data_IF_783534283785
#
_entry.id   IF_783534283785
#
_cell.length_a   1.000
_cell.length_b   1.000
_cell.length_c   1.000
_cell.angle_alpha   90.00
_cell.angle_beta   90.00
_cell.angle_gamma   90.00
#
_symmetry.space_group_name_H-M   'P 1'
#
loop_
_entity.id
_entity.type
_entity.pdbx_description
1 polymer ?
#
# COMPACT_ATOMS: atom_id res chain seq x y z
N UNK A 1 -78.62 -1.61 -28.26
CA UNK A 1 -78.03 -0.88 -27.29
C UNK A 1 -76.92 -1.58 -26.49
N UNK A 2 -76.11 -1.58 -26.52
CA UNK A 2 -75.08 -2.28 -25.98
C UNK A 2 -73.89 -1.00 -25.46
N UNK A 3 -74.12 -1.31 -24.08
CA UNK A 3 -73.03 -0.61 -23.29
C UNK A 3 -71.50 -0.99 -23.45
N UNK A 4 -70.83 -0.27 -23.56
CA UNK A 4 -69.09 -0.73 -23.57
C UNK A 4 -68.89 -0.18 -22.16
N UNK A 5 -68.27 -0.98 -21.20
CA UNK A 5 -67.77 -0.69 -19.69
C UNK A 5 -66.07 -0.99 -20.42
N UNK A 6 -65.38 0.35 -20.23
CA UNK A 6 -64.06 0.87 -20.14
C UNK A 6 -63.88 0.13 -18.74
N UNK A 7 -62.93 -0.70 -18.80
CA UNK A 7 -62.01 -1.03 -17.27
C UNK A 7 -60.97 -0.25 -17.38
N UNK A 8 -60.19 0.85 -16.78
CA UNK A 8 -58.93 1.31 -16.95
C UNK A 8 -58.31 0.81 -15.81
N UNK A 9 -57.18 -0.12 -16.55
CA UNK A 9 -56.29 -0.65 -15.30
C UNK A 9 -55.13 0.73 -14.98
N UNK A 10 -54.82 1.29 -13.68
CA UNK A 10 -54.06 1.93 -12.91
C UNK A 10 -52.83 1.21 -13.03
N UNK A 11 -51.65 1.09 -13.80
CA UNK A 11 -50.49 0.25 -13.67
C UNK A 11 -49.83 1.06 -12.68
N UNK A 12 -49.97 1.35 -10.84
CA UNK A 12 -48.94 1.55 -9.82
C UNK A 12 -47.42 0.75 -10.46
N UNK A 13 -46.72 1.72 -11.40
CA UNK A 13 -45.20 1.78 -11.12
C UNK A 13 -44.66 1.99 -9.99
N UNK A 14 -44.49 0.71 -9.28
CA UNK A 14 -43.92 1.08 -8.05
C UNK A 14 -42.06 1.38 -8.42
N UNK A 15 -41.63 2.17 -8.39
CA UNK A 15 -40.36 3.15 -8.44
C UNK A 15 -39.98 2.24 -6.99
N UNK A 16 -39.28 1.04 -6.87
CA UNK A 16 -38.55 1.29 -5.93
C UNK A 16 -37.35 1.38 -6.00
N UNK A 17 -37.08 2.38 -5.21
CA UNK A 17 -36.06 3.08 -4.84
C UNK A 17 -35.14 2.40 -4.29
N UNK A 18 -34.30 1.80 -5.14
CA UNK A 18 -33.10 0.76 -4.94
C UNK A 18 -32.13 2.40 -4.29
N UNK A 19 -31.60 1.69 -3.20
CA UNK A 19 -30.89 2.83 -2.42
C UNK A 19 -29.60 3.00 -3.30
N UNK A 20 -28.52 4.09 -3.65
CA UNK A 20 -27.82 4.23 -3.79
C UNK A 20 -26.62 3.49 -3.39
N UNK A 21 -26.39 2.57 -4.12
CA UNK A 21 -25.35 1.30 -3.60
C UNK A 21 -24.05 1.78 -3.73
N UNK A 22 -23.20 2.56 -2.55
CA UNK A 22 -22.51 2.97 -2.81
C UNK A 22 -21.06 2.31 -2.82
N UNK A 23 -20.72 2.32 -4.45
CA UNK A 23 -19.50 1.94 -4.76
C UNK A 23 -18.43 1.82 -3.81
N UNK A 24 -16.96 1.47 -4.03
CA UNK A 24 -16.21 1.22 -3.30
C UNK A 24 -15.44 2.57 -3.50
N UNK A 25 -15.03 3.46 -2.23
CA UNK A 25 -15.48 4.77 -2.62
C UNK A 25 -13.70 4.65 -1.27
N UNK A 26 -13.32 6.08 -1.58
CA UNK A 26 -12.81 6.76 -0.11
C UNK A 26 -14.18 7.19 0.86
N UNK A 27 -13.86 6.62 1.59
CA UNK A 27 -15.04 7.14 2.42
C UNK A 27 -14.93 8.34 3.71
N UNK A 28 -13.60 8.38 3.61
CA UNK A 28 -13.12 9.64 4.60
C UNK A 28 -11.50 10.04 4.44
N UNK A 29 -11.88 11.11 4.51
CA UNK A 29 -10.24 11.11 4.19
C UNK A 29 -9.79 12.06 5.38
N UNK A 30 -8.75 11.94 6.05
CA UNK A 30 -8.22 12.59 7.45
C UNK A 30 -7.24 13.16 6.99
N UNK A 31 -6.95 14.79 6.98
CA UNK A 31 -5.82 15.57 6.82
C UNK A 31 -5.42 15.69 7.94
N UNK A 32 -4.04 15.46 8.15
CA UNK A 32 -3.37 15.12 9.23
C UNK A 32 -3.01 16.70 9.04
N UNK A 33 -1.81 17.06 8.13
CA UNK A 33 -0.60 18.27 7.74
C UNK A 33 -1.12 18.88 6.38
N UNK A 34 -1.80 20.12 6.43
CA UNK A 34 -1.46 21.23 5.22
C UNK A 34 -0.67 22.38 5.42
N UNK A 35 -0.17 22.65 4.21
CA UNK A 35 0.94 24.29 5.01
C UNK A 35 1.60 24.35 3.34
N UNK A 36 2.06 25.26 3.14
CA UNK A 36 2.80 25.67 2.33
C UNK A 36 3.65 24.72 2.34
N UNK A 37 4.43 24.00 0.96
CA UNK A 37 5.50 23.81 0.44
C UNK A 37 6.85 24.19 -0.15
N UNK A 38 7.84 24.24 0.21
CA UNK A 38 9.13 24.96 0.37
C UNK A 38 8.83 26.70 0.55
N UNK A 39 7.83 26.56 1.92
CA UNK A 39 7.63 28.15 2.45
C UNK A 39 7.47 28.97 1.41
N UNK A 40 6.28 28.41 0.74
CA UNK A 40 5.75 29.07 -0.48
C UNK A 40 6.78 29.46 -1.54
N UNK A 41 7.80 29.36 -1.82
CA UNK A 41 8.54 29.47 -2.96
C UNK A 41 7.57 29.63 -4.34
N UNK A 42 8.12 30.51 -5.40
CA UNK A 42 7.32 30.40 -6.76
C UNK A 42 8.25 29.33 -7.69
N UNK A 43 7.50 28.59 -8.32
CA UNK A 43 8.02 27.91 -9.08
C UNK A 43 7.51 28.31 -10.63
N UNK A 44 8.53 28.88 -10.90
CA UNK A 44 8.16 29.88 -12.52
C UNK A 44 6.41 30.05 -12.71
N UNK A 45 5.73 29.86 -13.76
CA UNK A 45 4.42 30.35 -13.89
C UNK A 45 3.21 29.49 -12.85
N UNK A 46 3.66 28.63 -12.24
CA UNK A 46 2.92 27.71 -11.77
C UNK A 46 2.68 28.38 -10.06
N UNK A 47 3.60 29.49 -9.56
CA UNK A 47 3.48 29.87 -8.46
C UNK A 47 3.78 28.75 -7.21
N UNK A 48 3.32 28.96 -5.88
CA UNK A 48 3.49 28.14 -5.05
C UNK A 48 2.90 27.01 -5.20
N UNK A 49 3.54 26.03 -4.16
CA UNK A 49 2.91 24.55 -3.84
C UNK A 49 2.13 24.70 -2.29
N UNK A 50 1.00 23.66 -2.67
CA UNK A 50 0.53 22.89 -1.17
C UNK A 50 1.17 22.03 -1.16
N UNK A 51 1.23 20.98 0.83
CA UNK A 51 1.79 19.79 0.70
C UNK A 51 0.65 20.33 2.16
N UNK A 52 -0.51 18.89 1.47
CA UNK A 52 -1.05 17.76 2.23
C UNK A 52 -0.50 16.29 2.68
N UNK A 53 -0.85 16.00 4.05
CA UNK A 53 -0.39 14.83 4.26
C UNK A 53 -1.41 14.21 5.36
N UNK A 54 -1.89 12.88 4.89
CA UNK A 54 -3.19 12.66 5.73
C UNK A 54 -3.52 10.96 5.53
N UNK A 55 -4.30 10.30 5.91
CA UNK A 55 -4.90 9.42 5.58
C UNK A 55 -6.45 9.10 4.82
N UNK A 56 -6.14 7.98 3.90
CA UNK A 56 -7.43 8.00 3.28
C UNK A 56 -8.17 6.27 3.92
N UNK A 57 -9.43 6.82 4.41
CA UNK A 57 -10.32 5.47 4.65
C UNK A 57 -11.17 4.79 3.77
N UNK A 58 -11.14 3.30 3.46
CA UNK A 58 -11.76 2.89 2.33
C UNK A 58 -12.54 1.52 3.06
N UNK A 59 -14.11 1.56 1.72
CA UNK A 59 -14.27 0.17 1.94
C UNK A 59 -14.70 -0.32 0.62
N UNK A 60 -14.35 -1.47 0.51
CA UNK A 60 -14.74 -2.18 -1.07
C UNK A 60 -15.75 -3.57 -0.90
N UNK A 61 -16.21 -3.64 -1.50
CA UNK A 61 -17.87 -4.95 -1.69
C UNK A 61 -16.19 -6.23 -2.60
N UNK A 62 -16.35 -7.39 -1.71
CA UNK A 62 -15.93 -8.38 -2.17
C UNK A 62 -16.69 -9.05 -3.15
N UNK A 63 -17.71 -8.89 -3.68
CA UNK A 63 -18.50 -9.46 -4.58
C UNK A 63 -18.45 -9.06 -6.16
N UNK A 64 -18.11 -7.58 -5.94
CA UNK A 64 -17.95 -6.77 -7.04
C UNK A 64 -16.47 -7.07 -7.87
N UNK A 65 -17.52 -6.88 -9.18
CA UNK A 65 -16.62 -7.42 -10.65
C UNK A 65 -14.91 -7.48 -10.54
N UNK A 66 -14.64 -5.64 -10.23
CA UNK A 66 -13.81 -5.26 -10.24
C UNK A 66 -12.67 -5.19 -9.21
N UNK A 67 -13.36 -5.93 -8.03
CA UNK A 67 -12.41 -6.41 -7.09
C UNK A 67 -12.03 -7.90 -7.32
N UNK A 68 -12.55 -8.53 -7.92
CA UNK A 68 -12.48 -10.39 -8.14
C UNK A 68 -11.01 -10.48 -8.02
N UNK A 69 -9.98 -10.06 -8.52
CA UNK A 69 -8.63 -9.98 -9.25
C UNK A 69 -7.96 -9.77 -7.66
N UNK A 70 -8.64 -9.63 -6.54
CA UNK A 70 -7.93 -9.58 -5.46
C UNK A 70 -8.02 -10.52 -4.76
N UNK A 71 -6.75 -11.43 -4.23
CA UNK A 71 -6.67 -13.02 -4.07
C UNK A 71 -7.25 -12.95 -2.27
N UNK A 72 -7.69 -13.81 -1.75
CA UNK A 72 -8.26 -13.69 -0.76
C UNK A 72 -9.11 -12.71 0.10
N UNK A 73 -9.87 -11.59 -0.76
CA UNK A 73 -10.44 -10.94 -0.43
C UNK A 73 -12.04 -10.97 0.58
N UNK A 74 -12.45 -12.17 0.26
CA UNK A 74 -13.22 -13.13 0.51
C UNK A 74 -13.24 -12.84 1.78
N UNK A 75 -12.30 -13.97 2.42
CA UNK A 75 -11.05 -14.44 3.89
C UNK A 75 -11.00 -13.11 4.60
N UNK A 76 -11.23 -11.99 4.29
CA UNK A 76 -11.21 -10.25 4.73
C UNK A 76 -12.34 -9.95 5.77
N UNK A 77 -12.38 -9.76 7.26
CA UNK A 77 -13.06 -9.39 7.88
C UNK A 77 -14.22 -8.35 7.14
N UNK A 78 -14.89 -8.03 7.80
CA UNK A 78 -16.49 -7.60 6.95
C UNK A 78 -17.23 -6.90 7.99
N UNK A 79 -17.06 -4.97 8.24
CA UNK A 79 -18.14 -4.72 8.46
C UNK A 79 -19.75 -4.67 8.31
N UNK A 80 -20.54 -4.07 9.41
CA UNK A 80 -21.95 -4.58 9.69
C UNK A 80 -22.63 -3.89 7.46
N UNK A 81 -22.05 -3.20 6.85
CA UNK A 81 -22.33 -3.46 5.49
C UNK A 81 -22.05 -4.38 4.26
N UNK A 82 -21.19 -5.36 5.49
CA UNK A 82 -20.77 -6.50 4.14
C UNK A 82 -19.43 -6.15 3.98
N UNK A 83 -18.74 -5.02 3.86
CA UNK A 83 -17.75 -4.52 3.03
C UNK A 83 -16.49 -4.87 3.72
N UNK A 84 -15.13 -4.49 3.13
CA UNK A 84 -14.11 -5.00 3.75
C UNK A 84 -13.59 -3.57 4.08
N UNK A 85 -12.90 -3.37 5.29
CA UNK A 85 -12.24 -2.07 5.28
C UNK A 85 -11.12 -1.59 5.39
N UNK A 86 -10.33 -0.83 5.11
CA UNK A 86 -8.94 -0.91 4.74
C UNK A 86 -8.11 0.97 4.95
N UNK A 87 -7.04 1.26 5.34
CA UNK A 87 -6.61 2.61 5.11
C UNK A 87 -5.22 2.82 4.19
N UNK A 88 -4.99 3.53 4.15
CA UNK A 88 -3.68 4.18 3.67
C UNK A 88 -3.55 5.72 3.54
N UNK A 89 -1.74 6.21 4.11
CA UNK A 89 -1.27 7.12 3.87
C UNK A 89 -0.96 7.88 2.84
N UNK A 90 -2.10 9.03 2.74
CA UNK A 90 -1.40 9.50 1.35
C UNK A 90 -0.08 10.79 1.59
N UNK A 91 0.32 11.56 0.36
CA UNK A 91 0.81 12.39 0.41
C UNK A 91 0.65 13.30 -0.82
N UNK A 92 0.08 14.27 -1.13
CA UNK A 92 -0.12 14.99 -1.43
C UNK A 92 0.49 16.42 -1.81
N UNK A 93 1.21 17.05 -3.32
CA UNK A 93 1.81 18.14 -3.42
C UNK A 93 0.86 18.57 -4.72
N UNK A 94 0.48 20.10 -4.50
CA UNK A 94 -0.25 20.51 -5.80
C UNK A 94 0.21 22.22 -5.75
N UNK A 95 0.18 22.63 -7.13
CA UNK A 95 -0.07 24.19 -7.54
C UNK A 95 -1.27 24.54 -6.24
N UNK A 96 -0.49 26.02 -5.22
CA UNK A 96 -1.86 26.49 -4.07
C UNK A 96 -2.66 26.93 -5.25
N UNK A 97 -2.51 27.71 -6.55
CA UNK A 97 -3.56 27.85 -7.35
C UNK A 97 -4.13 26.59 -8.31
N UNK A 98 -4.77 26.04 -8.48
CA UNK A 98 -5.03 25.17 -9.27
C UNK A 98 -5.38 25.58 -10.83
N UNK A 99 -5.81 26.51 -10.89
CA UNK A 99 -6.15 27.55 -12.15
C UNK A 99 -4.37 27.38 -12.89
N UNK A 100 -3.62 27.68 -12.13
CA UNK A 100 -2.06 27.70 -12.39
C UNK A 100 -1.46 26.87 -12.85
N UNK A 101 -2.00 25.89 -12.40
CA UNK A 101 -1.55 24.10 -12.75
C UNK A 101 -1.53 23.74 -14.52
N UNK A 102 -0.96 22.28 -14.88
CA UNK A 102 -1.37 21.86 -15.87
C UNK A 102 -2.45 20.59 -15.92
N UNK A 103 -2.96 20.90 -14.97
CA UNK A 103 -4.41 19.91 -14.44
C UNK A 103 -4.18 18.16 -15.03
N UNK A 104 -2.76 17.81 -14.69
CA UNK A 104 -2.39 16.66 -14.44
C UNK A 104 -2.19 16.65 -13.30
N UNK A 105 -2.31 15.28 -13.42
CA UNK A 105 -1.57 14.48 -11.88
C UNK A 105 -0.93 13.33 -11.89
N UNK A 106 0.18 13.27 -11.40
CA UNK A 106 1.21 12.37 -11.89
C UNK A 106 0.91 11.82 -10.33
N UNK A 107 0.53 10.12 -10.19
CA UNK A 107 0.27 9.20 -9.22
C UNK A 107 2.24 8.46 -9.06
N UNK A 108 2.55 8.69 -8.26
CA UNK A 108 3.83 7.95 -7.94
C UNK A 108 3.67 6.67 -7.46
N UNK A 109 3.49 5.41 -7.43
CA UNK A 109 3.43 4.03 -6.60
C UNK A 109 4.52 3.69 -5.84
N UNK A 110 4.94 4.33 -4.90
CA UNK A 110 6.19 4.18 -3.93
C UNK A 110 6.69 2.75 -3.61
N UNK A 111 8.00 3.26 -3.64
CA UNK A 111 8.95 1.75 -3.60
C UNK A 111 8.82 1.42 -2.09
N UNK A 112 7.86 0.31 -1.44
CA UNK A 112 8.09 0.13 -0.50
C UNK A 112 8.31 1.38 0.79
N UNK A 113 7.17 2.27 0.70
CA UNK A 113 6.53 3.26 1.46
C UNK A 113 7.89 4.40 1.08
N UNK A 114 8.57 4.34 0.04
CA UNK A 114 9.25 5.31 -0.02
C UNK A 114 9.13 6.24 -1.58
N UNK A 115 8.83 7.38 -1.17
CA UNK A 115 8.34 8.04 -2.48
C UNK A 115 9.73 8.58 -3.48
N UNK A 116 9.39 8.27 -4.64
CA UNK A 116 10.58 8.53 -6.05
C UNK A 116 10.44 9.18 -7.01
N UNK A 117 8.83 9.47 -7.37
CA UNK A 117 9.05 10.74 -8.50
C UNK A 117 10.11 12.31 -8.15
N UNK A 118 9.98 12.68 -6.99
CA UNK A 118 10.86 13.70 -7.00
C UNK A 118 12.41 13.34 -7.15
N UNK A 119 12.82 12.51 -6.63
CA UNK A 119 13.76 11.64 -6.86
C UNK A 119 14.19 11.24 -8.62
N UNK A 120 12.89 11.06 -8.92
CA UNK A 120 13.47 10.71 -10.74
C UNK A 120 13.50 11.57 -11.32
N UNK A 121 12.56 12.56 -10.83
CA UNK A 121 12.08 14.37 -12.17
C UNK A 121 12.90 15.25 -11.78
N UNK A 122 13.15 15.71 -10.35
CA UNK A 122 13.65 16.68 -9.84
C UNK A 122 15.11 16.83 -9.21
N UNK A 123 15.54 15.14 -9.29
CA UNK A 123 16.95 14.94 -8.82
C UNK A 123 17.13 15.45 -7.19
N UNK A 124 15.74 15.40 -6.69
CA UNK A 124 16.02 15.65 -5.36
C UNK A 124 15.87 14.90 -4.68
N UNK A 125 16.38 14.65 -2.96
CA UNK A 125 16.74 13.74 -2.19
C UNK A 125 15.67 14.20 -1.13
N UNK A 126 15.26 12.62 -0.41
CA UNK A 126 14.34 12.98 0.74
C UNK A 126 12.90 12.28 0.45
N UNK A 127 12.18 11.27 1.56
CA UNK A 127 11.12 11.07 1.61
C UNK A 127 9.79 12.00 2.65
N UNK A 128 10.09 12.67 2.66
CA UNK A 128 9.46 13.75 3.65
C UNK A 128 9.55 15.27 2.97
N UNK A 129 9.45 15.47 1.50
CA UNK A 129 9.38 16.55 0.93
C UNK A 129 8.58 17.80 1.89
N UNK A 130 9.46 18.61 2.68
CA UNK A 130 9.27 20.35 3.02
C UNK A 130 9.42 21.29 2.54
N UNK A 131 10.71 21.17 2.15
CA UNK A 131 11.80 22.91 2.07
C UNK A 131 11.89 22.98 0.80
N UNK A 132 12.93 23.60 0.49
CA UNK A 132 12.95 24.28 -0.99
C UNK A 132 14.37 23.22 -1.57
N UNK A 133 15.03 22.79 -0.70
CA UNK A 133 15.92 21.52 -1.22
C UNK A 133 15.04 20.12 -1.33
N UNK A 134 14.12 19.82 -0.81
CA UNK A 134 13.17 18.72 -1.28
C UNK A 134 12.64 18.91 -2.73
N UNK A 135 12.40 20.00 -2.64
CA UNK A 135 11.85 20.17 -4.47
C UNK A 135 12.66 20.03 -5.42
N UNK A 136 14.28 19.86 -5.25
CA UNK A 136 15.07 19.70 -6.51
C UNK A 136 15.53 20.83 -7.54
N UNK A 137 15.77 20.32 -8.82
CA UNK A 137 15.36 21.43 -9.96
C UNK A 137 14.00 21.93 -9.92
N UNK A 138 13.37 21.43 -9.32
CA UNK A 138 11.52 21.57 -9.22
C UNK A 138 11.21 21.75 -10.84
N UNK A 139 11.60 20.79 -11.70
CA UNK A 139 10.60 20.59 -12.88
C UNK A 139 9.42 20.23 -12.65
N UNK A 140 8.69 19.41 -11.91
CA UNK A 140 7.58 18.62 -11.83
C UNK A 140 6.49 19.98 -11.30
N UNK A 141 7.18 20.92 -10.50
CA UNK A 141 6.51 21.88 -9.99
C UNK A 141 6.16 22.92 -10.74
N UNK A 142 7.51 23.15 -11.87
CA UNK A 142 7.69 24.16 -13.00
C UNK A 142 6.26 24.27 -13.97
N UNK A 143 6.56 22.53 -14.15
CA UNK A 143 5.54 22.34 -15.12
C UNK A 143 4.01 21.79 -14.77
N UNK A 144 3.79 21.97 -13.51
CA UNK A 144 2.10 22.45 -12.92
C UNK A 144 1.73 21.42 -12.67
N UNK A 145 2.46 19.63 -12.38
CA UNK A 145 2.00 18.84 -12.30
C UNK A 145 1.08 18.57 -10.80
N UNK A 146 -0.13 17.99 -10.59
CA UNK A 146 -0.17 17.89 -8.85
C UNK A 146 0.68 15.84 -8.55
N UNK A 147 1.43 15.67 -7.50
CA UNK A 147 1.93 14.76 -7.19
C UNK A 147 0.98 14.21 -6.31
N UNK A 148 0.80 12.70 -6.12
CA UNK A 148 0.43 11.94 -5.25
C UNK A 148 0.76 10.61 -5.10
N UNK A 149 0.55 10.28 -3.30
CA UNK A 149 1.41 8.89 -3.11
C UNK A 149 0.48 8.61 -2.01
N UNK A 150 -0.04 7.49 -2.10
CA UNK A 150 -0.88 6.57 -1.26
C UNK A 150 0.44 4.95 -0.79
N UNK A 151 -0.13 4.94 0.23
CA UNK A 151 0.59 3.34 1.27
C UNK A 151 -0.07 2.36 0.00
N UNK A 152 0.26 1.27 -0.23
CA UNK A 152 -0.42 0.48 -0.64
C UNK A 152 0.12 -1.11 -0.37
N UNK A 153 1.05 -1.40 0.01
CA UNK A 153 1.98 -2.29 0.68
C UNK A 153 1.46 -2.41 1.84
N UNK A 154 1.08 -3.48 2.63
CA UNK A 154 0.80 -3.75 4.21
C UNK A 154 1.75 -4.32 4.96
N UNK A 155 3.34 -4.46 4.31
CA UNK A 155 4.16 -5.62 4.90
C UNK A 155 5.70 -4.05 4.98
N UNK A 156 5.28 -2.80 4.58
CA UNK A 156 6.25 -2.18 5.27
C UNK A 156 6.49 -1.82 6.40
N UNK A 157 7.64 -1.39 6.78
CA UNK A 157 8.33 -1.82 8.30
C UNK A 157 7.93 0.26 8.20
N UNK A 158 7.08 0.53 9.66
CA UNK A 158 7.10 1.68 10.00
C UNK A 158 8.33 2.57 10.18
N UNK A 159 8.37 4.09 10.02
CA UNK A 159 9.69 4.51 9.75
C UNK A 159 10.13 5.42 9.02
N UNK A 160 11.24 6.35 9.04
CA UNK A 160 11.94 7.37 7.81
C UNK A 160 10.80 8.12 6.88
N UNK A 161 9.81 8.43 7.07
CA UNK A 161 8.83 9.01 6.57
C UNK A 161 8.08 7.83 5.39
N UNK A 162 7.73 6.69 5.27
CA UNK A 162 7.42 6.31 4.94
C UNK A 162 6.05 5.55 4.75
N UNK A 163 5.25 5.72 3.25
CA UNK A 163 3.97 5.67 3.53
C UNK A 163 3.20 4.31 3.93
N UNK A 164 2.66 4.18 4.82
CA UNK A 164 1.65 2.56 5.37
C UNK A 164 0.51 2.46 4.94
N UNK A 165 0.07 1.26 4.76
CA UNK A 165 -1.17 0.60 4.95
C UNK A 165 -1.65 -0.25 5.64
N UNK A 166 -2.55 -0.08 5.99
CA UNK A 166 -3.23 -1.18 7.10
C UNK A 166 -4.12 -1.79 6.45
N UNK A 167 -4.14 -3.11 5.81
CA UNK A 167 -4.85 -3.92 5.18
C UNK A 167 -5.08 -5.43 5.93
N UNK A 168 -6.32 -5.72 5.94
CA UNK A 168 -7.01 -6.50 6.85
C UNK A 168 -5.97 -7.77 6.77
N UNK A 169 -6.38 -8.65 7.57
CA UNK A 169 -5.76 -9.66 7.84
C UNK A 169 -6.79 -10.66 7.73
N UNK A 170 -6.51 -11.89 6.13
CA UNK A 170 -7.32 -13.13 5.76
C UNK A 170 -7.28 -14.14 6.84
N UNK A 171 -9.19 -14.52 7.11
CA UNK A 171 -8.87 -15.84 8.32
C UNK A 171 -9.95 -16.86 7.58
N UNK A 172 -9.68 -17.89 7.47
CA UNK A 172 -10.83 -19.25 7.28
C UNK A 172 -11.49 -19.45 8.06
N UNK A 173 -12.70 -19.45 8.25
CA UNK A 173 -13.69 -19.80 9.16
C UNK A 173 -13.62 -18.73 10.50
N UNK A 174 -13.10 -17.95 10.34
CA UNK A 174 -12.72 -16.93 11.50
C UNK A 174 -11.48 -17.69 11.82
N UNK A 175 -11.23 -18.52 11.96
CA UNK A 175 -9.52 -18.97 12.40
C UNK A 175 -8.55 -18.35 11.23
N UNK A 176 -7.35 -18.18 12.11
CA UNK A 176 -6.13 -17.39 11.57
C UNK A 176 -5.99 -18.36 10.77
N UNK A 177 -5.29 -18.17 9.72
CA UNK A 177 -4.37 -18.93 8.54
C UNK A 177 -3.20 -19.34 8.78
N UNK A 178 -2.50 -20.11 8.85
CA UNK A 178 -1.09 -20.48 8.68
C UNK A 178 0.10 -21.29 7.95
N UNK A 179 1.02 -21.00 7.86
CA UNK A 179 1.79 -21.49 7.03
C UNK A 179 3.52 -21.30 7.17
N UNK A 180 4.31 -22.59 6.31
CA UNK A 180 6.14 -21.98 6.76
C UNK A 180 6.22 -20.71 6.36
N UNK A 181 6.89 -20.25 7.06
CA UNK A 181 7.58 -19.31 6.48
C UNK A 181 9.29 -19.95 6.71
N UNK A 182 10.11 -19.17 6.08
CA UNK A 182 11.62 -19.02 5.50
C UNK A 182 11.92 -17.53 5.57
N UNK A 183 13.01 -17.41 6.43
CA UNK A 183 13.47 -15.99 6.05
C UNK A 183 14.93 -16.11 6.25
N UNK A 184 15.58 -15.84 5.29
CA UNK A 184 17.27 -15.45 5.13
C UNK A 184 17.49 -14.49 5.85
N UNK A 185 18.72 -14.42 6.81
CA UNK A 185 19.20 -13.55 7.21
C UNK A 185 20.82 -13.11 7.46
N UNK A 186 21.55 -12.24 6.72
CA UNK A 186 23.08 -11.70 6.63
C UNK A 186 23.14 -10.71 7.21
N UNK A 187 24.07 -10.28 7.87
CA UNK A 187 24.68 -9.34 8.41
C UNK A 187 26.18 -8.86 8.08
N UNK A 188 26.17 -7.91 8.19
CA UNK A 188 27.81 -7.31 7.56
C UNK A 188 28.34 -7.37 9.12
N UNK A 189 28.14 -7.08 10.37
CA UNK A 189 28.61 -6.80 11.12
C UNK A 189 27.98 -7.57 12.50
N UNK A 190 28.89 -7.99 13.53
CA UNK A 190 28.59 -8.61 14.45
C UNK A 190 27.19 -8.14 15.24
N UNK A 191 26.24 -8.81 15.49
CA UNK A 191 24.84 -8.29 15.86
C UNK A 191 24.10 -9.31 17.06
N UNK A 192 23.68 -9.33 17.87
CA UNK A 192 23.23 -9.73 19.17
C UNK A 192 21.74 -10.76 18.87
N UNK A 193 21.24 -9.61 17.94
CA UNK A 193 19.58 -10.02 17.32
C UNK A 193 19.76 -9.22 16.35
N UNK A 194 18.17 -10.03 14.86
CA UNK A 194 18.67 -9.53 13.84
C UNK A 194 16.82 -9.16 13.69
N UNK A 195 16.49 -8.15 12.91
CA UNK A 195 15.07 -8.28 12.77
C UNK A 195 14.50 -9.15 11.49
N UNK A 196 13.72 -9.50 11.98
CA UNK A 196 13.13 -11.09 10.19
C UNK A 196 12.73 -9.70 9.51
N UNK A 197 13.45 -9.77 8.30
CA UNK A 197 12.89 -9.04 6.93
C UNK A 197 12.77 -10.07 6.10
N UNK A 198 11.90 -10.01 5.06
CA UNK A 198 11.77 -10.83 3.72
C UNK A 198 13.39 -10.74 2.71
N UNK A 199 14.11 -9.40 3.20
CA UNK A 199 15.38 -9.41 2.88
C UNK A 199 16.08 -8.07 3.61
N UNK A 200 16.87 -8.04 3.51
CA UNK A 200 17.66 -6.85 4.81
C UNK A 200 17.37 -5.31 4.08
N UNK A 201 17.65 -5.46 2.43
CA UNK A 201 17.64 -4.07 1.71
C UNK A 201 15.77 -3.94 1.58
N UNK A 202 15.13 -4.74 2.05
CA UNK A 202 13.36 -4.32 1.20
C UNK A 202 12.70 -4.24 2.64
N UNK A 203 12.78 -3.95 3.97
CA UNK A 203 12.39 -3.54 5.01
C UNK A 203 10.96 -3.87 4.88
N UNK A 204 10.67 -4.67 4.90
CA UNK A 204 9.26 -5.77 5.01
C UNK A 204 9.37 -6.86 5.84
N UNK A 205 8.45 -6.59 6.93
CA UNK A 205 7.77 -7.11 7.76
C UNK A 205 7.83 -8.26 7.90
N UNK A 206 8.05 -9.33 8.01
CA UNK A 206 7.70 -11.08 7.65
C UNK A 206 5.91 -10.91 8.51
N UNK A 207 5.26 -12.47 8.38
CA UNK A 207 4.56 -12.59 9.05
C UNK A 207 4.72 -13.44 10.42
N UNK A 208 4.01 -12.64 11.58
CA UNK A 208 4.39 -13.13 12.92
C UNK A 208 4.40 -14.43 13.11
N UNK A 209 5.41 -15.11 13.87
CA UNK A 209 5.38 -16.88 14.36
C UNK A 209 4.19 -17.25 15.06
N UNK A 210 3.42 -18.32 14.75
CA UNK A 210 2.23 -18.98 15.99
C UNK A 210 2.95 -18.66 16.79
N UNK A 211 3.67 -19.31 17.38
CA UNK A 211 4.50 -19.47 18.79
C UNK A 211 6.14 -19.20 18.64
N UNK A 212 6.38 -18.47 19.80
CA UNK A 212 7.83 -18.43 20.22
C UNK A 212 8.83 -19.57 20.65
N UNK A 213 8.21 -20.50 20.81
CA UNK A 213 8.69 -21.61 21.68
C UNK A 213 9.51 -21.85 20.41
N UNK A 214 11.02 -21.99 20.23
CA UNK A 214 12.27 -22.42 19.29
C UNK A 214 11.61 -23.81 18.98
N UNK A 215 11.40 -25.00 19.41
CA UNK A 215 11.32 -26.13 19.12
C UNK A 215 10.17 -26.36 17.86
N UNK A 216 9.47 -25.44 17.73
CA UNK A 216 8.41 -25.67 16.93
C UNK A 216 9.22 -24.62 15.77
N UNK A 217 10.22 -24.25 15.50
CA UNK A 217 10.92 -23.24 14.76
C UNK A 217 12.24 -24.16 13.97
N UNK A 218 13.22 -23.73 12.95
CA UNK A 218 14.19 -23.99 12.70
C UNK A 218 15.06 -23.04 12.57
N UNK A 219 16.56 -22.45 13.21
CA UNK A 219 17.10 -21.84 12.66
C UNK A 219 18.48 -23.01 12.53
N UNK A 220 19.16 -22.88 11.28
CA UNK A 220 20.35 -22.91 10.68
C UNK A 220 21.37 -21.59 10.57
N UNK A 221 22.77 -21.97 10.35
CA UNK A 221 23.88 -21.02 9.72
C UNK A 221 24.34 -21.88 8.41
N UNK A 222 25.08 -20.88 7.73
CA UNK A 222 26.23 -21.60 7.13
C UNK A 222 27.00 -20.36 6.14
N UNK A 223 28.71 -20.65 6.51
CA UNK A 223 29.34 -19.49 5.47
C UNK A 223 28.96 -18.50 3.87
N UNK A 224 28.68 -20.01 3.35
CA UNK A 224 27.89 -20.08 1.92
C UNK A 224 26.90 -20.47 1.71
N UNK A 225 26.31 -20.23 0.70
CA UNK A 225 24.95 -21.04 0.33
C UNK A 225 25.07 -22.29 -0.32
N UNK A 226 26.64 -22.50 -0.54
CA UNK A 226 27.31 -23.50 -1.09
C UNK A 226 27.65 -24.49 -0.26
N UNK A 227 27.62 -24.41 1.23
CA UNK A 227 28.10 -25.00 1.85
C UNK A 227 26.94 -26.00 2.69
N UNK A 228 27.28 -27.03 3.51
CA UNK A 228 26.27 -27.52 4.46
C UNK A 228 26.03 -26.53 5.47
N UNK A 229 24.09 -26.35 5.97
CA UNK A 229 23.81 -26.13 6.50
C UNK A 229 24.46 -26.74 8.10
N UNK A 230 24.62 -25.66 9.37
CA UNK A 230 24.40 -26.25 10.59
C UNK A 230 23.25 -25.55 11.12
N UNK A 231 22.72 -26.78 12.14
CA UNK A 231 21.28 -26.54 12.87
C UNK A 231 22.03 -25.35 13.93
N UNK A 232 21.80 -24.61 14.63
CA UNK A 232 21.35 -23.73 15.79
C UNK A 232 20.60 -24.39 16.84
N UNK A 233 21.00 -25.16 17.86
CA UNK A 233 20.06 -25.32 18.82
C UNK A 233 18.65 -25.02 19.56
N UNK A 234 17.59 -25.35 19.73
CA UNK A 234 16.93 -24.04 20.11
C UNK A 234 16.68 -23.81 21.35
N UNK A 235 17.77 -23.62 22.38
CA UNK A 235 17.98 -23.14 23.52
C UNK A 235 19.12 -21.99 23.24
N UNK A 236 19.78 -22.46 21.91
CA UNK A 236 21.26 -21.07 21.55
C UNK A 236 20.31 -20.25 21.09
N UNK A 237 19.01 -19.70 20.53
CA UNK A 237 18.55 -18.85 19.74
C UNK A 237 17.14 -18.28 20.75
N UNK A 238 16.22 -16.81 20.23
CA UNK A 238 14.96 -16.94 20.43
C UNK A 238 14.36 -15.99 19.26
N UNK A 239 13.22 -15.92 19.38
CA UNK A 239 12.37 -14.93 18.75
C UNK A 239 12.53 -13.82 19.83
N UNK A 240 13.03 -12.96 19.73
CA UNK A 240 13.75 -11.92 20.96
C UNK A 240 14.54 -11.29 20.12
N UNK A 241 14.61 -9.66 20.65
CA UNK A 241 15.66 -8.95 20.10
C UNK A 241 16.75 -8.17 21.62
N UNK A 242 17.73 -7.93 21.25
CA UNK A 242 18.40 -7.05 22.20
C UNK A 242 18.30 -5.72 22.67
N UNK A 243 18.26 -5.24 24.00
CA UNK A 243 18.10 -3.93 24.01
C UNK A 243 19.08 -3.86 25.37
N UNK A 244 19.99 -3.02 25.27
CA UNK A 244 21.52 -3.32 26.00
C UNK A 244 21.35 -4.44 26.50
N UNK A 245 21.71 -4.95 27.41
CA UNK A 245 22.50 -6.14 28.31
C UNK A 245 21.08 -7.34 28.49
N UNK A 246 19.45 -6.67 27.86
CA UNK A 246 18.57 -7.59 28.20
C UNK A 246 18.36 -8.35 26.84
N UNK A 247 17.55 -9.09 26.59
CA UNK A 247 16.80 -9.99 25.93
C UNK A 247 15.75 -10.06 26.34
N UNK A 248 14.83 -9.09 25.10
CA UNK A 248 13.32 -8.77 25.06
C UNK A 248 12.74 -9.35 24.38
N UNK A 249 11.54 -10.55 24.60
CA UNK A 249 11.06 -11.71 23.73
C UNK A 249 10.22 -10.68 22.54
N UNK A 250 10.19 -10.77 20.92
CA UNK A 250 9.79 -9.98 19.50
C UNK A 250 9.71 -10.88 19.10
N UNK A 251 8.06 -11.04 18.42
CA UNK A 251 7.40 -11.81 17.36
C UNK A 251 8.69 -12.01 16.06
N UNK A 252 9.20 -10.12 15.81
CA UNK A 252 9.86 -9.73 14.91
C UNK A 252 11.04 -9.86 14.65
N UNK A 253 11.78 -10.39 15.40
CA UNK A 253 13.46 -10.91 15.43
C UNK A 253 13.99 -11.53 16.33
N UNK A 254 15.11 -12.31 15.64
CA UNK A 254 15.56 -13.14 16.30
C UNK A 254 17.01 -13.01 16.87
N UNK A 255 17.01 -13.42 18.28
CA UNK A 255 18.75 -13.83 18.54
C UNK A 255 19.22 -14.84 18.76
N UNK A 256 20.36 -14.74 18.84
CA UNK A 256 21.11 -15.59 18.64
C UNK A 256 22.30 -15.67 19.83
N UNK A 257 22.22 -16.88 20.71
CA UNK A 257 23.58 -16.63 21.86
C UNK A 257 25.43 -16.71 21.32
N UNK A 258 25.96 -15.66 21.26
CA UNK A 258 27.07 -15.59 20.66
C UNK A 258 26.95 -14.60 19.53
N UNK A 259 25.98 -13.86 19.47
CA UNK A 259 25.66 -13.59 17.95
C UNK A 259 25.82 -14.05 16.69
N UNK A 260 24.92 -12.89 15.77
CA UNK A 260 25.40 -13.38 14.22
C UNK A 260 26.28 -13.15 13.89
N UNK A 261 26.78 -14.05 12.72
CA UNK A 261 28.33 -13.85 12.50
C UNK A 261 28.15 -13.12 11.37
N UNK A 262 29.69 -12.04 11.31
CA UNK A 262 29.41 -11.08 10.30
C UNK A 262 29.16 -12.30 8.87
N UNK A 263 28.47 -11.84 7.83
CA UNK A 263 28.91 -12.68 6.32
C UNK A 263 28.66 -13.92 5.93
N UNK A 264 27.95 -14.59 7.20
CA UNK A 264 27.58 -15.96 7.58
C UNK A 264 25.33 -15.90 7.20
N UNK A 265 25.07 -16.74 6.42
CA UNK A 265 23.84 -17.23 6.20
C UNK A 265 23.34 -17.64 7.20
N UNK A 266 22.37 -17.40 8.24
CA UNK A 266 21.27 -17.92 8.44
C UNK A 266 19.91 -17.81 8.10
N UNK A 267 19.43 -19.22 8.28
CA UNK A 267 18.41 -19.44 7.41
C UNK A 267 16.86 -20.00 8.94
N UNK A 268 16.01 -19.13 8.90
CA UNK A 268 14.58 -19.47 9.61
C UNK A 268 13.91 -20.28 9.03
N UNK A 269 13.24 -21.23 9.64
CA UNK A 269 11.92 -21.71 9.21
C UNK A 269 10.88 -21.48 10.36
N UNK A 270 9.83 -21.29 10.12
CA UNK A 270 8.44 -21.32 11.26
C UNK A 270 7.20 -21.29 10.77
N UNK A 271 6.31 -21.39 11.28
CA UNK A 271 5.18 -21.44 11.11
C UNK A 271 4.54 -20.34 11.48
N UNK A 272 4.16 -19.52 10.38
CA UNK A 272 3.78 -18.00 10.22
C UNK A 272 2.36 -17.68 10.07
N UNK A 273 1.47 -17.06 10.70
CA UNK A 273 -0.01 -16.50 10.51
C UNK A 273 -0.63 -15.34 10.37
N UNK A 274 -1.74 -15.01 10.41
CA UNK A 274 -2.31 -13.43 10.14
C UNK A 274 -1.92 -13.39 8.95
N UNK A 275 -1.61 -13.71 7.26
CA UNK A 275 -1.64 -13.17 6.37
C UNK A 275 -2.49 -11.97 5.84
N UNK A 276 -1.76 -11.14 5.19
CA UNK A 276 -2.86 -9.88 5.18
C UNK A 276 -3.03 -9.68 3.45
N UNK A 277 -4.26 -9.34 3.31
CA UNK A 277 -4.78 -9.31 2.04
C UNK A 277 -4.40 -8.02 1.36
N UNK A 278 -3.24 -8.57 0.69
CA UNK A 278 -1.99 -7.97 -0.09
C UNK A 278 -2.37 -7.22 -1.44
N UNK A 279 -3.67 -7.82 -1.68
CA UNK A 279 -4.10 -7.22 -3.43
C UNK A 279 -4.98 -6.06 -2.78
N UNK A 280 -5.38 -5.77 -1.51
CA UNK A 280 -5.89 -4.62 -1.06
C UNK A 280 -4.97 -3.32 -1.97
N UNK A 281 -4.02 -3.54 -2.09
CA UNK A 281 -2.91 -2.30 -2.60
C UNK A 281 -3.47 -2.11 -3.88
N UNK A 282 -3.79 -2.55 -4.85
CA UNK A 282 -4.53 -2.34 -6.03
C UNK A 282 -5.53 -1.75 -5.65
N UNK A 283 -6.59 -1.96 -4.48
CA UNK A 283 -8.19 -0.94 -4.77
C UNK A 283 -7.72 0.32 -3.74
N UNK A 284 -6.31 0.10 -3.41
CA UNK A 284 -5.71 1.58 -2.42
C UNK A 284 -5.49 2.24 -3.25
N UNK A 285 -4.44 2.13 -4.43
CA UNK A 285 -3.94 2.87 -5.75
C UNK A 285 -5.38 3.50 -6.55
N UNK A 286 -5.85 2.68 -7.14
CA UNK A 286 -7.40 2.74 -7.96
C UNK A 286 -7.94 3.77 -7.27
N UNK A 287 -8.76 3.46 -5.58
CA UNK A 287 -9.64 4.18 -5.64
C UNK A 287 -9.30 5.20 -5.38
N UNK A 288 -7.80 5.27 -4.57
CA UNK A 288 -7.02 6.78 -3.96
C UNK A 288 -6.87 8.03 -5.37
N UNK A 289 -6.70 7.29 -6.65
CA UNK A 289 -6.44 7.69 -7.39
C UNK A 289 -7.65 8.66 -7.78
N UNK A 290 -8.67 7.46 -8.12
CA UNK A 290 -10.37 8.05 -8.65
C UNK A 290 -10.51 8.91 -7.60
N UNK A 291 -10.81 8.86 -6.62
CA UNK A 291 -11.24 10.13 -5.50
C UNK A 291 -10.46 11.25 -6.31
N UNK A 292 -9.20 11.07 -5.77
CA UNK A 292 -8.54 13.01 -5.85
C UNK A 292 -8.99 13.15 -7.26
N UNK A 293 -9.19 12.59 -8.71
CA UNK A 293 -9.40 12.87 -10.24
C UNK A 293 -11.05 13.34 -9.71
N UNK A 294 -12.21 12.82 -9.43
CA UNK A 294 -13.53 12.56 -9.85
C UNK A 294 -14.37 12.85 -8.77
N UNK A 295 -14.05 12.90 -7.75
CA UNK A 295 -14.86 13.50 -6.35
C UNK A 295 -14.59 14.83 -5.77
N UNK A 296 -15.95 15.47 -5.66
CA UNK A 296 -15.37 16.66 -5.04
C UNK A 296 -15.76 16.72 -3.05
N UNK A 297 -15.92 15.76 -2.73
CA UNK A 297 -15.64 15.00 -1.27
C UNK A 297 -15.80 13.89 -0.64
N UNK A 298 -15.71 13.44 0.34
CA UNK A 298 -15.94 12.08 0.73
C UNK A 298 -17.12 12.14 1.59
N UNK A 299 -17.87 10.92 2.04
CA UNK A 299 -18.59 10.85 2.60
C UNK A 299 -19.50 11.64 3.85
N UNK A 300 -17.75 12.12 4.62
CA UNK A 300 -18.23 12.86 5.54
C UNK A 300 -18.37 14.57 5.25
N UNK A 301 -18.50 14.59 3.46
CA UNK A 301 -18.36 15.94 3.44
C UNK A 301 -17.05 16.92 3.35
N UNK A 302 -16.00 15.81 3.91
CA UNK A 302 -14.63 16.48 3.49
C UNK A 302 -14.17 16.80 2.11
N UNK A 303 -13.59 18.05 1.84
CA UNK A 303 -13.26 18.39 0.62
C UNK A 303 -12.42 17.95 0.21
N UNK A 304 -12.56 17.49 -1.36
CA UNK A 304 -11.22 16.93 -1.71
C UNK A 304 -10.31 17.58 -2.64
N UNK A 305 -8.90 18.06 -2.04
CA UNK A 305 -8.01 18.85 -1.88
C UNK A 305 -7.65 19.16 -3.79
N UNK A 306 -8.13 18.35 -4.69
CA UNK A 306 -7.73 17.69 -6.08
C UNK A 306 -9.18 18.38 -6.69
N UNK A 307 -10.58 18.46 -6.51
CA UNK A 307 -11.98 18.82 -6.68
C UNK A 307 -11.84 19.54 -8.07
N UNK A 308 -11.97 19.02 -9.61
CA UNK A 308 -12.42 19.53 -10.38
C UNK A 308 -10.91 20.22 -10.85
N UNK A 309 -9.92 20.04 -10.31
CA UNK A 309 -8.33 20.26 -10.70
C UNK A 309 -7.82 19.38 -11.53
N UNK A 310 -8.25 17.85 -12.10
CA UNK A 310 -7.12 17.14 -12.84
C UNK A 310 -8.54 16.28 -13.99
N UNK A 311 -7.79 16.95 -14.97
CA UNK A 311 -8.17 16.28 -16.48
C UNK A 311 -7.75 14.79 -16.44
N UNK A 312 -6.24 14.69 -16.48
CA UNK A 312 -5.41 13.41 -17.04
C UNK A 312 -4.68 13.38 -15.78
N UNK A 313 -4.44 11.77 -15.71
CA UNK A 313 -3.56 10.98 -14.66
C UNK A 313 -2.91 10.14 -14.78
N UNK A 314 -1.62 9.96 -14.58
CA UNK A 314 -1.03 9.39 -15.16
C UNK A 314 0.16 8.21 -13.75
N UNK A 315 0.34 7.24 -14.09
CA UNK A 315 0.61 6.45 -12.73
C UNK A 315 2.15 5.69 -13.39
N UNK A 316 3.05 6.24 -12.10
CA UNK A 316 4.47 5.79 -12.45
C UNK A 316 4.87 5.14 -11.57
N UNK A 317 6.01 3.88 -11.47
CA UNK A 317 6.24 3.37 -10.22
C UNK A 317 7.85 2.71 -11.11
N UNK A 318 8.83 2.44 -10.47
CA UNK A 318 9.83 1.86 -10.25
C UNK A 318 10.53 0.69 -9.56
N UNK A 319 11.27 -0.38 -10.47
CA UNK A 319 11.38 -2.08 -9.46
C UNK A 319 9.97 -2.59 -9.13
N UNK A 320 10.33 -2.93 -7.94
CA UNK A 320 8.72 -3.40 -7.13
C UNK A 320 7.86 -2.62 -7.49
N UNK A 321 7.70 -1.33 -7.66
CA UNK A 321 6.40 -0.04 -7.61
C UNK A 321 6.20 -0.39 -9.53
N UNK A 322 7.17 -0.44 -10.38
CA UNK A 322 6.94 -0.77 -11.39
C UNK A 322 6.08 -1.68 -12.03
N UNK A 323 6.91 -2.97 -11.72
CA UNK A 323 6.21 -4.64 -11.64
C UNK A 323 4.30 -4.34 -11.13
N UNK A 324 4.21 -3.54 -10.30
CA UNK A 324 2.83 -3.34 -9.71
C UNK A 324 2.31 -2.37 -10.49
N UNK A 325 2.90 -1.48 -11.06
CA UNK A 325 1.98 -1.07 -12.35
C UNK A 325 1.88 -1.85 -13.66
N UNK A 326 2.67 -2.28 -13.63
CA UNK A 326 2.34 -3.68 -15.22
C UNK A 326 1.24 -4.45 -14.80
N UNK A 327 0.89 -5.17 -13.18
CA UNK A 327 -0.21 -5.88 -12.62
C UNK A 327 -1.06 -4.65 -12.72
N UNK A 328 -1.01 -3.60 -12.15
CA UNK A 328 -2.48 -2.84 -11.84
C UNK A 328 -3.38 -2.78 -13.43
N UNK A 329 -2.14 -2.53 -14.28
CA UNK A 329 -2.51 -2.48 -16.08
C UNK A 329 -3.45 -4.05 -16.27
N UNK A 330 -2.44 -4.79 -16.52
CA UNK A 330 -2.79 -6.15 -16.38
C UNK A 330 -4.21 -6.43 -16.14
N UNK A 331 -4.08 -6.29 -14.96
CA UNK A 331 -4.82 -7.23 -14.33
C UNK A 331 -6.46 -6.53 -14.25
N UNK A 332 -6.70 -5.53 -14.57
CA UNK A 332 -7.55 -4.53 -15.11
C UNK A 332 -7.98 -3.62 -13.83
N UNK A 333 -7.37 -2.87 -12.68
CA UNK A 333 -7.41 -2.20 -12.08
C UNK A 333 -6.99 -0.79 -12.59
N UNK A 334 -7.42 -0.98 -14.07
CA UNK A 334 -7.26 0.18 -13.97
C UNK A 334 -8.65 1.29 -14.41
N UNK A 335 -9.67 0.72 -13.86
CA UNK A 335 -10.84 1.05 -13.92
C UNK A 335 -11.72 1.01 -12.40
N UNK A 336 -12.43 1.99 -12.09
CA UNK A 336 -12.96 1.73 -10.97
C UNK A 336 -14.05 1.18 -10.90
N UNK A 337 -14.99 1.50 -9.51
CA UNK A 337 -16.31 0.88 -9.68
C UNK A 337 -17.19 1.29 -10.30
N UNK A 338 -17.14 2.40 -10.44
CA UNK A 338 -17.95 3.37 -11.94
C UNK A 338 -17.83 3.32 -13.40
N UNK A 339 -16.89 2.31 -13.21
CA UNK A 339 -16.35 1.87 -15.01
C UNK A 339 -15.33 2.91 -15.01
N UNK A 340 -14.71 4.23 -14.48
CA UNK A 340 -14.52 5.58 -14.94
C UNK A 340 -12.89 4.72 -15.37
N UNK A 341 -11.61 5.11 -16.62
CA UNK A 341 -10.68 4.73 -16.55
C UNK A 341 -9.98 5.62 -15.25
N UNK A 342 -8.89 5.17 -14.57
CA UNK A 342 -8.08 6.18 -13.26
C UNK A 342 -7.17 6.70 -13.94
N UNK A 343 -6.26 6.27 -14.54
CA UNK A 343 -5.05 6.94 -15.16
C UNK A 343 -5.40 6.89 -17.03
N UNK A 344 -4.65 7.78 -17.62
CA UNK A 344 -4.49 7.74 -18.74
C UNK A 344 -3.52 7.23 -19.94
N UNK A 345 -2.35 7.31 -18.47
CA UNK A 345 -1.31 6.59 -19.31
C UNK A 345 -0.43 5.95 -17.71
N UNK A 346 0.56 5.06 -17.78
CA UNK A 346 1.06 4.29 -17.26
C UNK A 346 2.76 4.23 -17.80
N UNK A 347 3.89 4.57 -16.44
CA UNK A 347 4.99 4.73 -17.20
C UNK A 347 5.98 4.12 -15.82
N UNK A 348 6.41 2.25 -16.25
CA UNK A 348 7.09 1.30 -15.67
C UNK A 348 8.24 1.50 -16.34
N UNK A 349 9.44 1.94 -14.45
CA UNK A 349 10.00 1.73 -15.19
C UNK A 349 11.21 0.57 -14.17
N UNK A 350 12.21 -0.22 -15.04
CA UNK A 350 12.92 -1.14 -14.90
C UNK A 350 12.46 -1.75 -13.77
N UNK A 351 10.96 -2.25 -14.20
CA UNK A 351 9.86 -3.47 -13.35
C UNK A 351 10.12 -4.91 -13.54
N UNK A 352 11.58 -5.08 -14.47
CA UNK A 352 11.68 -6.64 -14.57
C UNK A 352 10.39 -7.64 -14.93
N UNK A 353 10.58 -9.14 -15.10
CA UNK A 353 9.88 -9.76 -15.86
C UNK A 353 8.86 -10.53 -14.77
N UNK A 354 8.98 -10.40 -13.24
CA UNK A 354 8.56 -10.94 -12.11
C UNK A 354 7.48 -10.44 -12.12
N UNK A 355 5.90 -11.04 -11.23
CA UNK A 355 4.95 -10.83 -10.86
C UNK A 355 5.38 -9.79 -9.28
N UNK A 356 4.59 -8.99 -8.97
CA UNK A 356 4.54 -7.86 -8.21
C UNK A 356 4.17 -9.11 -7.01
N UNK A 357 4.50 -9.26 -5.65
CA UNK A 357 3.87 -10.68 -4.10
C UNK A 357 2.46 -10.34 -4.49
N UNK A 358 1.91 -8.75 -4.45
CA UNK A 358 0.36 -8.38 -4.45
C UNK A 358 -0.62 -9.51 -5.44
N UNK A 359 0.09 -10.40 -6.07
CA UNK A 359 -0.41 -11.20 -6.87
C UNK A 359 -1.12 -12.41 -6.75
N UNK A 360 0.09 -12.72 -5.90
CA UNK A 360 -0.13 -14.16 -5.23
C UNK A 360 -0.86 -14.40 -3.97
N UNK A 361 -1.66 -15.62 -3.31
CA UNK A 361 -2.33 -15.79 -1.76
C UNK A 361 -1.69 -15.01 -1.23
N UNK A 362 -2.67 -14.08 -0.27
CA UNK A 362 -2.29 -13.24 1.02
C UNK A 362 -1.29 -14.10 1.72
N UNK A 363 -1.17 -15.93 1.75
CA UNK A 363 -0.57 -16.82 2.86
C UNK A 363 0.92 -16.81 2.24
N UNK A 364 1.37 -16.85 1.56
CA UNK A 364 2.62 -17.12 0.70
C UNK A 364 3.62 -15.62 0.14
N UNK A 365 4.86 -15.43 0.64
CA UNK A 365 6.01 -14.80 0.03
C UNK A 365 6.35 -15.72 -0.76
N UNK A 366 6.21 -15.04 -2.66
CA UNK A 366 7.19 -15.75 -3.26
C UNK A 366 8.26 -15.94 -3.12
#
# INVERSE_FOLDING_TARGET
>A
MAKLLWCGCLGLFCWALVPPWGFAEVVRVEIRERGAFADGCEFGRTGPYERIVGRLHFEVRPEDACNAGITDLKLAPRNAAGRVEFWSDFFLLKPLDPARGNRRLLYDVNNRGNKLALWTFNEARGNNPATLADAGNGFLMREGWSLLWCGWSGDVMPGDDRLLAGLPVARENGKPITGKIHVEICRDEPVASSPLYWTPWALSVVYPPVSLDTRRATLTMRPKRSEPATEIPPDQWAFARQEGDQRVPDAGSVWVQGGLRPGWLYELVYEGQDPRVSGLGFAAVRDGASFFRYEKTDRHETANPLANAIERAYIFGISQSGRFVNHLVYDGFNTDERQRAVFDGALSHVSGPAAACSTTGSAWPP
#
